data_IF_895183517262
#
_entry.id   IF_895183517262
#
_cell.length_a   1.000
_cell.length_b   1.000
_cell.length_c   1.000
_cell.angle_alpha   90.00
_cell.angle_beta   90.00
_cell.angle_gamma   90.00
#
_symmetry.space_group_name_H-M   'P 1'
#
loop_
_entity.id
_entity.type
_entity.pdbx_description
1 polymer ?
#
# COMPACT_ATOMS: atom_id res chain seq x y z
N UNK A 1 -21.47 11.18 48.31
CA UNK A 1 -21.88 11.39 46.39
C UNK A 1 -20.68 11.05 45.89
N UNK A 2 -20.38 9.74 45.51
CA UNK A 2 -19.30 9.53 45.09
C UNK A 2 -18.91 9.96 43.41
N UNK A 3 -18.23 10.46 42.89
CA UNK A 3 -16.96 10.75 42.00
C UNK A 3 -17.15 9.05 41.15
N UNK A 4 -17.40 9.20 40.02
CA UNK A 4 -16.95 8.14 39.03
C UNK A 4 -16.04 9.01 37.40
N UNK A 5 -15.04 8.35 38.18
CA UNK A 5 -13.65 8.34 37.37
C UNK A 5 -14.20 7.15 36.08
N UNK A 6 -13.97 7.75 34.69
CA UNK A 6 -14.34 7.82 33.44
C UNK A 6 -12.58 7.02 32.72
N UNK A 7 -11.96 6.50 33.27
CA UNK A 7 -10.54 5.87 33.04
C UNK A 7 -10.46 4.09 33.17
N UNK A 8 -11.26 3.48 32.30
CA UNK A 8 -10.79 2.05 32.48
C UNK A 8 -11.19 1.34 31.44
N UNK A 9 -9.95 1.24 30.47
CA UNK A 9 -9.95 0.49 29.05
C UNK A 9 -10.12 -1.06 29.73
N UNK A 10 -11.18 -1.66 29.21
CA UNK A 10 -11.69 -3.10 29.21
C UNK A 10 -10.62 -3.65 28.67
N UNK A 11 -10.59 -4.76 29.91
CA UNK A 11 -9.23 -5.61 29.87
C UNK A 11 -10.02 -6.99 28.73
N UNK A 12 -9.91 -6.75 27.36
CA UNK A 12 -10.81 -7.55 26.88
C UNK A 12 -9.85 -8.55 26.70
N UNK A 13 -9.92 -10.00 27.23
CA UNK A 13 -9.55 -11.09 27.18
C UNK A 13 -10.05 -11.63 26.48
N UNK A 14 -9.23 -11.90 25.11
CA UNK A 14 -9.66 -12.87 23.69
C UNK A 14 -9.78 -13.80 24.53
N UNK A 15 -11.09 -14.02 24.15
CA UNK A 15 -11.33 -16.19 24.70
C UNK A 15 -11.10 -16.75 23.89
N UNK A 16 -10.80 -18.05 23.74
CA UNK A 16 -10.70 -19.20 23.16
C UNK A 16 -10.94 -19.48 22.03
N UNK A 17 -11.92 -18.69 21.96
CA UNK A 17 -12.18 -18.71 20.44
C UNK A 17 -12.03 -17.35 19.43
N UNK A 18 -11.59 -16.43 19.84
CA UNK A 18 -10.91 -15.43 19.04
C UNK A 18 -9.76 -15.70 18.53
N UNK A 19 -8.65 -16.72 18.51
CA UNK A 19 -7.27 -17.20 18.23
C UNK A 19 -7.51 -17.40 17.24
N UNK A 20 -8.71 -17.61 16.07
CA UNK A 20 -8.98 -17.68 14.53
C UNK A 20 -9.51 -16.52 14.10
N UNK A 21 -9.87 -15.90 14.24
CA UNK A 21 -10.77 -14.44 13.94
C UNK A 21 -9.95 -13.66 13.24
N UNK A 22 -8.49 -13.21 14.24
CA UNK A 22 -7.46 -12.89 13.55
C UNK A 22 -7.20 -13.34 12.46
N UNK A 23 -6.88 -14.44 11.94
CA UNK A 23 -6.30 -14.79 10.70
C UNK A 23 -6.72 -15.38 9.62
N UNK A 24 -7.84 -14.69 9.13
CA UNK A 24 -8.24 -13.63 8.20
C UNK A 24 -8.35 -12.32 7.81
N UNK A 25 -6.95 -12.17 6.84
CA UNK A 25 -6.81 -10.78 6.64
C UNK A 25 -7.73 -10.38 6.14
N UNK A 26 -9.04 -9.74 6.57
CA UNK A 26 -9.97 -8.86 5.93
C UNK A 26 -9.54 -7.94 5.07
N UNK A 27 -9.94 -8.29 3.97
CA UNK A 27 -9.49 -7.19 2.64
C UNK A 27 -10.10 -5.74 3.22
N UNK A 28 -8.84 -5.03 3.77
CA UNK A 28 -9.78 -3.28 4.17
C UNK A 28 -10.31 -3.35 2.78
N UNK A 29 -11.30 -2.33 2.92
CA UNK A 29 -11.87 -1.30 1.60
C UNK A 29 -11.04 -0.31 1.17
N UNK A 30 -10.33 -1.10 -0.16
CA UNK A 30 -9.46 -0.16 -1.29
C UNK A 30 -9.61 1.92 -0.51
N UNK A 31 -8.78 2.13 0.11
CA UNK A 31 -8.82 3.60 0.14
C UNK A 31 -8.44 4.48 -1.00
N UNK A 32 -9.25 5.58 -1.48
CA UNK A 32 -8.90 6.08 -2.51
C UNK A 32 -7.10 7.08 -2.54
N UNK A 33 -6.41 7.11 -1.54
CA UNK A 33 -5.11 7.14 -1.37
C UNK A 33 -4.58 6.07 -2.32
N UNK A 34 -4.88 4.47 -1.85
CA UNK A 34 -4.28 3.20 -2.59
C UNK A 34 -4.06 3.50 -4.24
N UNK A 35 -5.61 3.75 -5.00
CA UNK A 35 -5.12 4.34 -6.25
C UNK A 35 -4.45 5.37 -6.68
N UNK A 36 -4.01 6.36 -5.53
CA UNK A 36 -3.03 7.48 -5.93
C UNK A 36 -1.83 6.84 -5.95
N UNK A 37 -1.55 5.91 -5.01
CA UNK A 37 -0.02 5.43 -4.79
C UNK A 37 0.19 4.30 -6.04
N UNK A 38 -0.91 3.62 -7.04
CA UNK A 38 -0.94 2.75 -7.76
C UNK A 38 -0.48 3.78 -9.01
N UNK A 39 -1.23 5.03 -9.12
CA UNK A 39 -0.87 5.70 -10.16
C UNK A 39 0.34 5.99 -10.55
N UNK A 40 0.97 6.84 -9.41
CA UNK A 40 2.25 7.51 -9.23
C UNK A 40 3.33 6.26 -9.78
N UNK A 41 3.18 4.77 -9.69
CA UNK A 41 4.13 3.69 -9.55
C UNK A 41 4.25 3.78 -11.56
N UNK A 42 2.81 3.46 -11.90
CA UNK A 42 2.91 2.95 -13.14
C UNK A 42 3.23 4.15 -13.72
N UNK A 43 3.33 6.04 -13.23
CA UNK A 43 4.08 7.28 -14.07
C UNK A 43 5.55 6.71 -13.97
N UNK A 44 5.72 6.84 -12.83
CA UNK A 44 7.36 6.08 -12.53
C UNK A 44 8.13 5.27 -13.89
N UNK A 45 7.06 3.78 -13.84
CA UNK A 45 7.34 2.91 -15.18
C UNK A 45 7.07 3.29 -16.40
N UNK A 46 6.42 4.16 -16.51
CA UNK A 46 6.16 4.82 -18.50
C UNK A 46 7.31 5.85 -18.21
N UNK A 47 7.61 6.79 -17.68
CA UNK A 47 9.12 7.16 -17.90
C UNK A 47 10.30 6.44 -17.58
N UNK A 48 10.54 5.71 -17.24
CA UNK A 48 11.73 4.81 -17.19
C UNK A 48 11.62 4.17 -18.45
N UNK A 49 10.13 3.44 -19.11
CA UNK A 49 10.20 3.14 -20.20
C UNK A 49 10.44 3.64 -21.61
N UNK A 50 10.11 4.82 -21.19
CA UNK A 50 10.24 5.86 -22.51
C UNK A 50 11.84 5.77 -22.71
N UNK A 51 12.70 6.68 -21.02
CA UNK A 51 13.70 6.69 -21.24
C UNK A 51 14.83 5.72 -21.99
N UNK A 52 14.56 4.43 -21.59
CA UNK A 52 15.24 2.64 -22.19
C UNK A 52 15.26 2.82 -23.73
N UNK A 53 13.90 3.48 -24.05
CA UNK A 53 13.58 3.78 -25.61
C UNK A 53 14.32 4.16 -26.09
N UNK A 54 14.26 5.69 -25.88
CA UNK A 54 15.02 6.46 -25.89
C UNK A 54 16.77 6.21 -26.31
N UNK A 55 16.90 5.86 -25.14
CA UNK A 55 19.00 5.31 -25.07
C UNK A 55 18.81 4.34 -26.31
N UNK A 56 18.11 3.23 -26.19
CA UNK A 56 18.07 2.16 -27.00
C UNK A 56 18.15 2.68 -28.79
N UNK A 57 16.89 3.49 -29.02
CA UNK A 57 17.19 4.54 -30.48
C UNK A 57 18.50 5.11 -30.39
N UNK A 58 18.88 6.00 -29.82
CA UNK A 58 20.10 6.71 -29.84
C UNK A 58 20.97 5.74 -30.34
N UNK A 59 21.41 4.65 -29.61
CA UNK A 59 23.17 3.93 -29.54
C UNK A 59 22.73 3.15 -30.74
N UNK A 60 21.31 2.35 -31.38
CA UNK A 60 20.79 2.32 -32.33
C UNK A 60 21.45 3.02 -33.93
N UNK A 61 21.00 4.37 -33.74
CA UNK A 61 21.06 4.81 -34.53
C UNK A 61 22.45 5.61 -34.79
N UNK A 62 23.33 5.78 -34.16
CA UNK A 62 24.66 5.98 -33.23
C UNK A 62 25.94 4.53 -34.04
N UNK A 63 25.44 3.27 -33.72
CA UNK A 63 26.09 2.32 -34.67
C UNK A 63 25.39 2.28 -36.00
N UNK A 64 24.81 2.56 -36.46
CA UNK A 64 24.34 2.68 -37.99
C UNK A 64 24.99 3.71 -38.78
N UNK A 65 25.23 4.91 -38.02
CA UNK A 65 25.79 6.17 -38.93
C UNK A 65 27.31 6.06 -38.44
#
# INVERSE_FOLDING_TARGET
>A
MSERDPEHPRDVRAGPGDAGASDRPDHLPETPQDRRKGRSATKLFLVLLAVAVIVVLVLNWAAVV
#
